data_IF_110683131578
#
_entry.id   IF_110683131578
#
_cell.length_a   1.000
_cell.length_b   1.000
_cell.length_c   1.000
_cell.angle_alpha   90.00
_cell.angle_beta   90.00
_cell.angle_gamma   90.00
#
_symmetry.space_group_name_H-M   'P 1'
#
loop_
_entity.id
_entity.type
_entity.pdbx_description
1 polymer ?
#
# COMPACT_ATOMS: atom_id res chain seq x y z
N UNK A 1 -37.43 40.25 -16.95
CA UNK A 1 -37.54 41.25 -15.91
C UNK A 1 -37.12 40.72 -14.68
N UNK A 2 -36.26 41.56 -13.59
CA UNK A 2 -35.85 41.15 -12.33
C UNK A 2 -34.73 39.70 -12.40
N UNK A 3 -33.29 39.71 -12.05
CA UNK A 3 -32.57 40.69 -11.21
C UNK A 3 -32.07 40.31 -9.72
N UNK A 4 -30.82 40.03 -9.39
CA UNK A 4 -30.31 40.26 -7.95
C UNK A 4 -30.22 39.12 -6.95
N UNK A 5 -28.67 38.30 -7.30
CA UNK A 5 -28.47 37.86 -5.55
C UNK A 5 -26.89 37.07 -5.57
N UNK A 6 -25.98 38.42 -6.52
CA UNK A 6 -24.65 37.51 -6.02
C UNK A 6 -24.42 37.91 -4.38
N UNK A 7 -23.99 37.09 -3.58
CA UNK A 7 -23.36 37.31 -2.50
C UNK A 7 -21.22 36.83 -2.85
N UNK A 8 -20.83 37.64 -2.45
CA UNK A 8 -19.31 37.35 -2.32
C UNK A 8 -19.12 37.70 -0.61
N UNK A 9 -18.35 36.72 -0.02
CA UNK A 9 -18.01 36.86 1.25
C UNK A 9 -16.28 37.20 1.32
N UNK A 10 -16.69 38.79 1.62
CA UNK A 10 -15.74 39.49 2.41
C UNK A 10 -13.98 38.96 2.41
N UNK A 11 -13.17 39.49 1.65
CA UNK A 11 -11.77 39.34 1.73
C UNK A 11 -11.08 39.93 2.76
N UNK A 12 -11.87 40.44 4.16
CA UNK A 12 -11.14 40.31 5.71
C UNK A 12 -11.43 39.33 5.86
N UNK A 13 -12.09 38.07 5.86
CA UNK A 13 -11.36 36.98 6.02
C UNK A 13 -10.29 36.32 5.92
N UNK A 14 -10.41 36.06 4.63
CA UNK A 14 -8.74 35.82 3.66
C UNK A 14 -6.86 36.58 4.53
N UNK A 15 -7.38 37.66 5.12
CA UNK A 15 -6.77 38.43 5.60
C UNK A 15 -6.15 38.34 7.08
N UNK A 16 -7.27 37.96 7.70
CA UNK A 16 -7.14 37.47 9.11
C UNK A 16 -6.39 35.82 9.38
N UNK A 17 -6.61 34.79 8.13
CA UNK A 17 -6.29 33.57 8.43
C UNK A 17 -5.12 33.90 7.62
N UNK A 18 -4.37 34.43 6.66
CA UNK A 18 -3.06 34.98 6.16
C UNK A 18 -2.23 35.44 7.47
N UNK A 19 -2.59 36.33 8.07
CA UNK A 19 -1.87 36.66 9.39
C UNK A 19 -1.62 35.43 10.28
N UNK A 20 -2.55 34.97 10.63
CA UNK A 20 -2.64 33.72 11.77
C UNK A 20 -1.76 32.96 11.01
N UNK A 21 -1.56 32.37 9.85
CA UNK A 21 -0.36 31.50 9.52
C UNK A 21 0.99 32.23 9.24
N UNK A 22 0.87 33.21 9.02
CA UNK A 22 2.40 34.10 9.13
C UNK A 22 3.19 34.23 10.72
N UNK A 23 2.40 34.41 11.95
CA UNK A 23 2.46 34.29 13.08
C UNK A 23 2.99 32.89 13.66
N UNK A 24 1.86 31.91 12.92
CA UNK A 24 2.25 30.48 13.45
C UNK A 24 3.65 29.98 12.66
N UNK A 25 4.21 30.53 11.54
CA UNK A 25 5.06 29.97 10.91
C UNK A 25 6.24 30.64 11.94
N UNK A 26 6.77 32.21 12.12
CA UNK A 26 7.63 32.53 13.01
C UNK A 26 7.58 32.02 14.35
N UNK A 27 6.68 31.09 14.71
CA UNK A 27 6.90 30.97 16.47
C UNK A 27 7.81 29.22 15.99
N UNK A 28 7.14 28.43 14.77
CA UNK A 28 7.72 27.18 14.59
C UNK A 28 9.29 27.85 14.21
N UNK A 29 9.70 28.19 13.38
CA UNK A 29 11.14 28.86 13.18
C UNK A 29 12.04 29.07 14.27
N UNK A 30 11.15 30.00 15.83
CA UNK A 30 12.23 30.46 16.69
C UNK A 30 11.87 28.96 17.51
N UNK A 31 11.37 27.87 17.56
CA UNK A 31 10.97 26.64 18.43
C UNK A 31 12.27 25.71 17.49
N UNK A 32 12.63 25.41 16.25
CA UNK A 32 13.15 24.72 15.56
C UNK A 32 14.97 25.20 15.48
N UNK A 33 15.11 26.74 15.99
CA UNK A 33 16.60 26.95 16.70
C UNK A 33 17.03 26.82 17.66
N UNK A 34 16.03 27.00 18.91
CA UNK A 34 16.12 26.47 20.23
C UNK A 34 16.43 25.39 20.50
N UNK A 35 15.39 24.13 19.92
CA UNK A 35 15.94 22.92 19.95
C UNK A 35 17.54 21.98 19.78
N UNK A 36 18.14 22.30 18.83
CA UNK A 36 19.50 22.22 18.56
C UNK A 36 20.32 22.65 19.69
N UNK A 37 20.09 22.90 20.45
CA UNK A 37 21.15 23.78 21.05
C UNK A 37 20.84 23.75 22.46
N UNK A 38 19.91 23.54 22.72
CA UNK A 38 19.87 21.96 24.28
C UNK A 38 19.86 20.91 24.17
N UNK A 39 20.11 20.02 23.27
CA UNK A 39 20.45 18.40 22.98
C UNK A 39 22.02 17.81 22.69
N UNK A 40 23.19 19.37 22.62
CA UNK A 40 24.25 19.20 22.25
C UNK A 40 24.76 19.42 23.20
N UNK A 41 25.26 18.88 24.23
CA UNK A 41 26.00 18.61 25.64
C UNK A 41 27.36 17.25 25.53
N UNK A 42 27.63 17.60 25.03
CA UNK A 42 28.95 16.75 25.24
C UNK A 42 29.87 16.58 26.80
N UNK A 43 30.00 15.47 27.09
CA UNK A 43 30.48 15.06 28.46
C UNK A 43 32.31 15.78 28.71
N UNK A 44 32.28 16.47 28.59
CA UNK A 44 33.37 16.67 28.94
C UNK A 44 34.08 18.17 29.58
N UNK A 45 33.83 18.38 30.54
CA UNK A 45 34.70 20.59 31.32
C UNK A 45 33.53 19.89 33.04
N UNK A 46 33.89 20.17 34.32
CA UNK A 46 34.13 20.31 35.41
C UNK A 46 33.60 21.72 35.80
N UNK A 47 33.02 22.81 34.84
CA UNK A 47 33.09 24.32 35.12
C UNK A 47 32.01 24.68 34.17
N UNK A 48 30.63 24.69 34.27
CA UNK A 48 29.61 25.24 33.55
C UNK A 48 28.33 24.82 34.25
N UNK A 49 28.47 25.46 35.76
CA UNK A 49 27.06 25.58 36.12
C UNK A 49 26.38 26.71 35.76
N UNK A 50 25.66 26.81 34.89
CA UNK A 50 24.50 28.00 34.22
C UNK A 50 23.51 27.06 34.54
N UNK A 51 22.80 27.74 35.85
CA UNK A 51 21.77 27.80 36.68
C UNK A 51 20.20 26.98 35.79
N UNK A 52 20.53 25.44 35.92
CA UNK A 52 19.15 25.29 36.03
C UNK A 52 18.77 25.00 37.80
N UNK A 53 18.00 25.74 38.13
CA UNK A 53 17.06 25.94 39.42
C UNK A 53 15.89 24.42 39.41
N UNK A 54 16.75 23.76 39.98
CA UNK A 54 16.20 22.06 40.05
C UNK A 54 15.01 22.70 40.94
N UNK A 55 13.99 22.77 40.42
CA UNK A 55 12.41 23.16 41.50
C UNK A 55 11.52 21.62 40.98
N UNK A 56 11.25 21.15 42.03
CA UNK A 56 10.29 19.62 41.75
C UNK A 56 8.99 19.66 41.32
N UNK A 57 8.44 21.20 40.74
CA UNK A 57 7.25 21.37 40.13
C UNK A 57 7.50 21.23 38.99
N UNK A 58 8.40 21.55 38.14
CA UNK A 58 8.30 21.69 36.79
C UNK A 58 8.30 20.25 35.58
N UNK A 59 8.84 18.91 36.12
CA UNK A 59 8.00 17.93 35.50
C UNK A 59 6.97 17.19 35.67
N UNK A 60 5.87 17.75 36.48
CA UNK A 60 4.39 17.72 36.89
C UNK A 60 3.89 18.35 35.82
N UNK A 61 4.25 19.66 36.13
CA UNK A 61 3.62 20.89 34.63
C UNK A 61 3.71 20.63 33.58
N UNK A 62 5.13 19.94 33.28
CA UNK A 62 5.02 19.36 31.53
C UNK A 62 4.14 17.76 31.55
N UNK A 63 4.01 17.34 32.42
CA UNK A 63 3.04 16.09 32.16
C UNK A 63 2.30 16.94 32.02
N UNK A 64 1.27 17.65 33.18
CA UNK A 64 -0.03 18.03 32.90
C UNK A 64 -0.07 18.90 31.13
N UNK A 65 0.94 19.72 31.07
CA UNK A 65 0.89 20.55 30.00
C UNK A 65 0.42 19.46 28.84
N UNK A 66 1.27 18.12 28.70
CA UNK A 66 1.23 17.47 27.46
C UNK A 66 0.35 16.41 27.57
N UNK A 67 -0.77 16.35 28.82
CA UNK A 67 -1.93 15.47 29.08
C UNK A 67 -2.82 16.50 28.65
N UNK A 68 -3.37 17.80 29.01
CA UNK A 68 -4.12 18.27 28.72
C UNK A 68 -3.95 18.85 26.95
N UNK A 69 -2.95 18.85 26.17
CA UNK A 69 -2.73 18.80 25.24
C UNK A 69 -3.63 17.72 23.83
N UNK A 70 -2.78 16.42 25.02
CA UNK A 70 -3.87 15.18 24.62
C UNK A 70 -5.07 15.07 24.34
N UNK A 71 -5.71 15.64 25.64
CA UNK A 71 -7.05 16.24 25.29
C UNK A 71 -7.98 16.75 24.52
N UNK A 72 -6.80 17.83 24.50
CA UNK A 72 -7.74 18.79 23.24
C UNK A 72 -7.34 18.60 21.99
N UNK A 73 -6.49 17.70 21.52
CA UNK A 73 -6.16 16.99 20.64
C UNK A 73 -7.63 15.98 20.28
N UNK A 74 -7.64 15.07 21.26
CA UNK A 74 -8.77 14.17 20.71
C UNK A 74 -10.24 14.80 21.02
N UNK A 75 -10.59 15.92 21.32
CA UNK A 75 -11.56 16.97 21.56
C UNK A 75 -11.42 17.33 20.10
N UNK A 76 -10.51 18.07 19.54
CA UNK A 76 -10.09 18.96 17.91
C UNK A 76 -10.72 17.53 17.53
N UNK A 77 -10.32 15.98 17.36
CA UNK A 77 -10.72 15.20 16.57
C UNK A 77 -12.43 14.65 16.73
N UNK A 78 -12.56 14.81 17.45
CA UNK A 78 -13.86 14.80 17.97
C UNK A 78 -14.84 15.65 17.46
N UNK A 79 -14.84 16.78 17.20
CA UNK A 79 -14.98 17.62 16.66
C UNK A 79 -15.32 18.20 15.14
N UNK A 80 -14.22 17.56 14.99
CA UNK A 80 -13.76 17.53 13.27
C UNK A 80 -14.47 16.53 12.69
N UNK A 81 -14.94 14.98 13.50
CA UNK A 81 -15.90 13.73 13.27
C UNK A 81 -16.77 14.28 13.22
N UNK A 82 -17.79 15.58 14.15
CA UNK A 82 -18.74 16.05 13.96
C UNK A 82 -19.12 17.30 13.37
N UNK A 83 -18.77 17.58 12.61
CA UNK A 83 -18.30 18.63 11.33
C UNK A 83 -17.96 17.78 10.26
N UNK A 84 -17.80 16.83 10.09
CA UNK A 84 -17.56 16.10 8.67
C UNK A 84 -17.92 14.40 8.92
N UNK A 85 -19.21 14.63 9.16
CA UNK A 85 -19.54 12.90 9.21
C UNK A 85 -18.99 12.29 8.14
N UNK A 86 -18.32 10.82 8.51
CA UNK A 86 -17.99 9.65 7.18
C UNK A 86 -19.12 9.35 6.75
N UNK A 87 -19.49 9.37 5.50
CA UNK A 87 -20.83 8.81 5.09
C UNK A 87 -20.86 7.44 5.51
N UNK A 88 -22.22 7.16 5.85
CA UNK A 88 -22.38 5.48 6.03
C UNK A 88 -21.37 4.61 5.26
N UNK A 89 -20.72 3.60 5.32
CA UNK A 89 -20.75 2.57 4.76
C UNK A 89 -21.47 2.27 3.73
N UNK A 90 -21.70 2.61 2.51
CA UNK A 90 -22.45 2.11 1.16
C UNK A 90 -22.46 1.25 1.65
N UNK A 91 -23.67 0.29 1.89
CA UNK A 91 -24.06 -0.90 2.36
C UNK A 91 -24.66 -1.33 0.37
N UNK A 92 -23.70 -1.14 -0.30
CA UNK A 92 -24.14 -1.35 -1.52
C UNK A 92 -23.87 -3.09 -1.58
N UNK A 93 -24.99 -3.13 -1.29
CA UNK A 93 -25.64 -4.65 -2.09
C UNK A 93 -25.29 -4.27 -3.76
N UNK A 94 -24.47 -4.90 -4.17
CA UNK A 94 -24.03 -4.77 -5.63
C UNK A 94 -25.18 -4.52 -6.02
N UNK A 95 -25.57 -3.42 -6.96
CA UNK A 95 -26.99 -2.84 -7.62
C UNK A 95 -26.38 -4.77 -9.03
N UNK A 96 -27.45 -5.45 -8.15
CA UNK A 96 -27.66 -6.59 -9.13
C UNK A 96 -27.64 -6.07 -10.51
N UNK A 97 -26.18 -6.82 -11.60
CA UNK A 97 -26.70 -6.63 -13.39
C UNK A 97 -27.42 -7.47 -13.36
N UNK A 98 -28.33 -7.03 -14.08
CA UNK A 98 -29.80 -8.12 -14.57
C UNK A 98 -29.42 -8.55 -15.77
N UNK A 99 -27.72 -8.26 -16.38
CA UNK A 99 -27.02 -9.31 -17.43
C UNK A 99 -26.85 -10.20 -16.98
N UNK A 100 -26.25 -11.02 -15.52
CA UNK A 100 -25.46 -11.73 -14.61
C UNK A 100 -26.25 -13.13 -14.89
N UNK A 101 -25.77 -14.43 -15.07
CA UNK A 101 -26.42 -15.49 -14.81
C UNK A 101 -27.46 -15.70 -13.11
N UNK A 102 -28.11 -15.86 -12.86
CA UNK A 102 -28.12 -16.56 -11.54
C UNK A 102 -27.14 -17.13 -10.68
N UNK A 103 -26.45 -18.14 -11.67
CA UNK A 103 -24.68 -18.90 -11.06
C UNK A 103 -24.18 -17.41 -10.40
N UNK A 104 -23.51 -16.63 -11.90
CA UNK A 104 -22.51 -15.83 -11.13
C UNK A 104 -23.36 -14.99 -10.04
N UNK A 105 -24.64 -14.37 -10.05
CA UNK A 105 -24.89 -13.87 -8.99
C UNK A 105 -25.26 -14.47 -7.84
N UNK A 106 -25.37 -15.58 -7.58
CA UNK A 106 -24.75 -16.67 -6.24
C UNK A 106 -23.46 -16.61 -5.81
N UNK A 107 -22.61 -17.15 -6.57
CA UNK A 107 -20.94 -17.11 -6.41
C UNK A 107 -20.57 -15.64 -6.22
N UNK A 108 -21.02 -14.44 -6.58
CA UNK A 108 -20.19 -13.14 -6.77
C UNK A 108 -20.85 -12.78 -5.33
N UNK A 109 -22.10 -13.24 -4.81
CA UNK A 109 -22.64 -13.15 -3.51
C UNK A 109 -22.32 -13.22 -2.75
N UNK A 110 -21.88 -14.97 -2.65
CA UNK A 110 -21.02 -15.23 -1.53
C UNK A 110 -19.61 -15.39 -0.81
N UNK A 111 -19.01 -14.38 -2.44
CA UNK A 111 -17.62 -13.71 -2.16
C UNK A 111 -17.74 -12.51 -1.55
N UNK A 112 -18.52 -11.94 -2.12
CA UNK A 112 -19.22 -9.95 -1.10
C UNK A 112 -19.40 -10.74 0.26
N UNK A 113 -20.17 -11.84 1.12
CA UNK A 113 -20.36 -12.34 2.32
C UNK A 113 -19.05 -12.71 2.81
N UNK A 114 -18.26 -13.27 2.35
CA UNK A 114 -16.78 -13.85 2.90
C UNK A 114 -15.86 -12.54 3.31
N UNK A 115 -15.88 -11.62 2.66
CA UNK A 115 -15.36 -9.93 2.08
C UNK A 115 -15.84 -9.28 3.71
N UNK A 116 -17.32 -9.72 4.11
CA UNK A 116 -17.86 -8.72 5.41
C UNK A 116 -17.63 -9.39 6.60
N UNK A 117 -17.69 -10.56 6.59
CA UNK A 117 -17.46 -11.63 7.98
C UNK A 117 -15.83 -11.54 8.61
N UNK A 118 -16.18 -11.00 10.11
CA UNK A 118 -14.61 -11.36 10.39
C UNK A 118 -13.85 -12.45 10.74
N UNK A 119 -13.02 -13.01 10.77
CA UNK A 119 -11.85 -13.86 10.37
C UNK A 119 -12.45 -14.78 11.78
N UNK A 120 -12.52 -14.37 12.95
CA UNK A 120 -13.07 -14.59 14.36
C UNK A 120 -14.39 -15.46 14.27
N UNK A 121 -15.04 -15.11 13.48
CA UNK A 121 -16.85 -15.75 13.23
C UNK A 121 -16.52 -17.31 12.41
N UNK A 122 -17.20 -18.07 13.44
CA UNK A 122 -16.95 -19.58 12.27
C UNK A 122 -17.90 -19.07 11.17
N UNK A 123 -18.64 -18.22 10.86
CA UNK A 123 -19.44 -17.85 9.45
C UNK A 123 -18.68 -17.60 8.31
N UNK A 124 -17.25 -17.13 8.60
CA UNK A 124 -15.66 -17.12 8.18
C UNK A 124 -15.52 -17.84 7.00
N UNK A 125 -15.37 -19.07 7.78
CA UNK A 125 -14.80 -20.32 7.48
C UNK A 125 -15.85 -20.85 6.59
N UNK A 126 -16.96 -21.07 7.14
CA UNK A 126 -18.43 -21.63 6.18
C UNK A 126 -18.33 -21.00 5.11
N UNK A 127 -18.54 -19.29 5.30
CA UNK A 127 -18.58 -18.66 3.56
C UNK A 127 -17.79 -19.17 2.65
N UNK A 128 -16.15 -19.08 3.43
CA UNK A 128 -14.81 -19.69 2.36
C UNK A 128 -14.83 -20.72 1.65
N UNK A 129 -15.60 -21.75 2.59
CA UNK A 129 -15.47 -23.22 2.18
C UNK A 129 -16.55 -23.14 0.92
N UNK A 130 -17.69 -22.36 1.24
CA UNK A 130 -18.70 -22.72 0.05
C UNK A 130 -18.31 -21.80 -1.36
N UNK A 131 -17.64 -20.81 -0.80
CA UNK A 131 -17.00 -20.21 -2.40
C UNK A 131 -16.07 -20.75 -2.87
N UNK A 132 -14.88 -21.91 -2.02
CA UNK A 132 -13.90 -22.48 -2.54
C UNK A 132 -14.90 -24.05 -3.42
N UNK A 133 -15.72 -24.32 -2.66
CA UNK A 133 -16.28 -25.57 -3.11
C UNK A 133 -17.13 -25.12 -4.15
N UNK A 134 -17.69 -24.40 -4.66
CA UNK A 134 -18.49 -23.68 -5.53
C UNK A 134 -17.79 -23.38 -6.78
N UNK A 135 -16.28 -22.60 -6.20
CA UNK A 135 -15.40 -22.17 -7.68
C UNK A 135 -15.04 -23.57 -8.35
N UNK A 136 -14.79 -24.49 -7.01
CA UNK A 136 -14.30 -26.15 -7.65
C UNK A 136 -14.92 -27.10 -8.43
N UNK A 137 -16.10 -26.99 -8.33
CA UNK A 137 -17.12 -27.58 -8.89
C UNK A 137 -17.35 -26.93 -10.33
N UNK A 138 -17.59 -25.45 -10.68
CA UNK A 138 -17.42 -24.60 -11.91
C UNK A 138 -16.04 -25.36 -12.58
N UNK A 139 -15.41 -25.67 -12.04
CA UNK A 139 -14.07 -26.17 -12.69
C UNK A 139 -14.18 -27.48 -13.19
N UNK A 140 -14.54 -28.54 -12.85
CA UNK A 140 -14.72 -29.25 -12.89
C UNK A 140 -15.74 -29.92 -13.73
N UNK A 141 -16.95 -29.27 -13.78
CA UNK A 141 -18.17 -29.36 -14.30
C UNK A 141 -17.84 -29.28 -15.66
N UNK A 142 -16.82 -28.24 -15.77
CA UNK A 142 -16.85 -27.10 -17.62
C UNK A 142 -16.58 -28.14 -18.33
N UNK A 143 -18.02 -28.48 -19.33
CA UNK A 143 -18.38 -28.45 -20.56
C UNK A 143 -17.56 -27.31 -21.11
N UNK A 144 -17.10 -27.15 -22.12
CA UNK A 144 -16.47 -26.62 -23.21
C UNK A 144 -17.42 -25.12 -23.04
N UNK A 145 -17.22 -24.11 -22.11
CA UNK A 145 -17.35 -22.90 -22.13
C UNK A 145 -18.09 -22.22 -21.55
N UNK A 146 -19.09 -22.89 -20.39
CA UNK A 146 -19.99 -22.14 -19.65
C UNK A 146 -19.43 -21.48 -18.23
N UNK A 147 -19.03 -22.43 -17.31
CA UNK A 147 -18.87 -22.22 -16.08
C UNK A 147 -17.67 -21.28 -15.37
N UNK A 148 -16.30 -21.58 -16.50
CA UNK A 148 -15.46 -21.04 -16.45
C UNK A 148 -15.68 -19.42 -16.38
N UNK A 149 -16.32 -18.96 -16.95
CA UNK A 149 -16.56 -17.40 -17.23
C UNK A 149 -17.13 -16.76 -16.23
N UNK A 150 -18.22 -17.85 -15.99
CA UNK A 150 -19.22 -17.32 -13.96
C UNK A 150 -18.30 -17.51 -12.91
N UNK A 151 -16.94 -18.18 -12.71
CA UNK A 151 -15.96 -17.74 -11.73
C UNK A 151 -14.72 -16.64 -12.18
N UNK A 152 -14.47 -16.71 -13.64
CA UNK A 152 -13.88 -15.55 -14.13
C UNK A 152 -14.51 -14.06 -14.12
N UNK A 153 -15.82 -13.91 -14.04
CA UNK A 153 -16.34 -13.08 -13.65
C UNK A 153 -16.93 -12.58 -12.63
N UNK A 154 -17.09 -13.25 -11.67
CA UNK A 154 -17.32 -13.38 -9.89
C UNK A 154 -16.45 -12.88 -9.15
N UNK A 155 -14.85 -13.50 -9.43
CA UNK A 155 -13.23 -13.41 -9.24
C UNK A 155 -12.67 -11.78 -8.87
N UNK A 156 -12.90 -11.78 -10.98
CA UNK A 156 -12.70 -10.51 -11.44
C UNK A 156 -13.22 -9.13 -10.29
N UNK A 157 -14.48 -9.18 -9.89
CA UNK A 157 -15.92 -8.33 -9.96
C UNK A 157 -14.91 -8.02 -8.57
N UNK A 158 -15.02 -9.31 -7.23
CA UNK A 158 -14.56 -9.36 -5.87
C UNK A 158 -12.98 -8.99 -5.67
N UNK A 159 -12.36 -9.64 -6.83
CA UNK A 159 -10.70 -8.88 -6.57
C UNK A 159 -10.90 -7.24 -6.63
N UNK A 160 -11.23 -6.58 -7.75
CA UNK A 160 -11.53 -5.12 -7.72
C UNK A 160 -12.03 -4.40 -6.60
N UNK A 161 -12.86 -4.92 -6.09
CA UNK A 161 -14.10 -4.81 -4.93
C UNK A 161 -12.95 -4.87 -3.95
N UNK A 162 -12.36 -5.90 -3.56
CA UNK A 162 -11.40 -5.83 -2.30
C UNK A 162 -10.32 -5.01 -2.37
N UNK A 163 -9.49 -5.05 -3.50
CA UNK A 163 -8.55 -3.74 -4.06
C UNK A 163 -9.17 -2.59 -3.52
N UNK A 164 -10.49 -1.77 -3.82
CA UNK A 164 -11.29 -0.45 -3.43
C UNK A 164 -11.50 -0.66 -1.94
N UNK A 165 -11.76 -1.41 -1.62
CA UNK A 165 -12.23 -1.29 -0.14
C UNK A 165 -11.00 -1.84 0.95
N UNK A 166 -9.58 -1.85 0.40
CA UNK A 166 -8.37 -2.05 0.87
C UNK A 166 -7.57 -0.12 0.52
N UNK A 167 -8.03 0.34 -0.33
CA UNK A 167 -7.75 2.19 -0.81
C UNK A 167 -8.38 2.88 0.05
N UNK A 168 -9.88 2.36 0.94
CA UNK A 168 -10.68 3.39 1.60
C UNK A 168 -10.12 2.94 2.88
N UNK A 169 -9.64 1.87 3.05
CA UNK A 169 -9.39 1.85 4.78
C UNK A 169 -7.87 2.18 5.31
N UNK A 170 -7.50 2.33 3.84
CA UNK A 170 -5.38 2.79 4.34
C UNK A 170 -5.45 4.15 3.94
N UNK A 171 -4.52 4.49 4.60
CA UNK A 171 -4.19 6.20 4.57
C UNK A 171 -3.79 6.69 2.74
N UNK A 172 -4.81 7.70 2.49
CA UNK A 172 -4.00 8.31 1.40
C UNK A 172 -2.56 9.33 1.37
N UNK A 173 -1.69 8.60 0.00
CA UNK A 173 -0.36 9.31 0.38
C UNK A 173 -0.68 10.25 -0.79
N UNK A 174 -0.83 11.88 0.06
CA UNK A 174 -0.65 13.21 -0.72
C UNK A 174 -1.65 14.39 0.24
N UNK A 175 -1.53 15.12 0.54
CA UNK A 175 -0.10 15.53 0.04
C UNK A 175 0.56 16.83 0.73
N UNK A 176 2.39 16.72 1.46
CA UNK A 176 2.27 18.20 2.28
C UNK A 176 4.16 17.11 2.74
N UNK A 177 4.96 17.95 2.67
CA UNK A 177 6.29 17.75 3.30
C UNK A 177 6.42 17.05 4.33
N UNK A 178 4.97 17.09 5.08
CA UNK A 178 5.06 16.72 6.51
C UNK A 178 5.07 14.64 6.02
N UNK A 179 4.07 14.74 4.99
CA UNK A 179 4.12 12.78 4.64
C UNK A 179 5.16 12.39 4.66
N UNK A 180 5.73 12.82 4.28
CA UNK A 180 7.83 12.20 4.29
C UNK A 180 8.63 11.93 4.96
N UNK A 181 8.07 13.10 6.49
CA UNK A 181 8.70 13.55 7.16
C UNK A 181 7.80 12.36 8.49
N UNK A 182 6.84 12.17 8.35
CA UNK A 182 5.84 10.85 9.23
C UNK A 182 6.24 9.78 8.63
N UNK A 183 6.93 9.54 7.51
CA UNK A 183 7.00 7.95 7.06
C UNK A 183 8.37 7.55 7.59
N UNK A 184 9.32 8.77 7.47
CA UNK A 184 10.39 8.58 8.31
C UNK A 184 10.71 8.31 9.84
N UNK A 185 9.55 9.13 10.45
CA UNK A 185 9.35 9.12 12.27
C UNK A 185 9.01 7.78 12.32
N UNK A 186 8.07 7.25 11.58
CA UNK A 186 7.72 6.18 11.67
C UNK A 186 8.36 4.70 11.69
N UNK A 187 9.05 5.16 10.58
CA UNK A 187 10.14 3.99 10.78
C UNK A 187 11.00 4.28 11.61
N UNK A 188 11.57 5.27 12.12
CA UNK A 188 12.39 5.85 13.72
C UNK A 188 11.78 5.03 14.56
N UNK A 189 10.44 5.59 14.65
CA UNK A 189 9.42 5.09 16.23
C UNK A 189 8.86 3.53 16.05
N UNK A 190 9.22 2.32 15.25
CA UNK A 190 9.28 1.28 15.19
C UNK A 190 10.52 1.01 15.46
N UNK A 191 11.80 1.75 15.29
CA UNK A 191 12.75 1.06 16.08
C UNK A 191 12.80 1.30 17.37
N UNK A 192 12.46 1.92 17.95
CA UNK A 192 12.24 2.38 19.38
C UNK A 192 11.11 1.68 20.42
N UNK A 193 10.64 0.82 19.81
CA UNK A 193 9.47 0.11 20.31
C UNK A 193 7.92 0.35 20.83
N UNK A 194 7.86 1.78 20.82
CA UNK A 194 6.58 2.59 21.41
C UNK A 194 5.48 1.85 20.58
N UNK A 195 4.92 1.16 21.32
CA UNK A 195 3.30 0.49 21.20
C UNK A 195 2.45 1.47 20.99
N UNK A 196 1.60 1.36 19.65
CA UNK A 196 0.56 2.56 18.95
C UNK A 196 -0.75 1.77 20.07
N UNK A 197 -1.16 2.98 20.81
CA UNK A 197 -2.23 2.59 20.71
C UNK A 197 -3.66 2.84 20.39
N UNK A 198 -4.86 2.13 20.50
CA UNK A 198 -6.02 1.92 19.83
C UNK A 198 -6.40 2.32 18.31
N UNK A 199 -6.04 2.17 17.34
CA UNK A 199 -6.56 1.37 16.49
C UNK A 199 -7.06 0.25 15.90
N UNK A 200 -7.15 -0.64 16.24
CA UNK A 200 -6.92 -1.98 16.28
C UNK A 200 -8.07 -2.69 15.14
N UNK A 201 -9.07 -2.08 14.99
CA UNK A 201 -10.81 -2.59 14.18
C UNK A 201 -10.25 -2.74 12.81
N UNK A 202 -9.80 -1.48 12.17
CA UNK A 202 -9.48 -0.98 10.87
C UNK A 202 -8.22 -1.50 10.41
N UNK A 203 -7.29 -1.45 11.43
CA UNK A 203 -6.01 -2.59 10.57
C UNK A 203 -6.21 -4.19 10.74
N UNK A 204 -7.08 -4.47 11.57
CA UNK A 204 -7.43 -6.25 11.67
C UNK A 204 -8.13 -6.54 10.07
N UNK A 205 -8.97 -5.31 10.06
CA UNK A 205 -9.84 -5.32 8.61
C UNK A 205 -9.09 -5.19 7.42
N UNK A 206 -8.12 -4.56 7.39
CA UNK A 206 -7.14 -4.10 6.09
C UNK A 206 -6.38 -5.59 5.90
N UNK A 207 -5.50 -5.93 6.97
CA UNK A 207 -4.80 -7.20 7.16
C UNK A 207 -5.82 -8.23 6.68
N UNK A 208 -6.80 -8.57 7.32
CA UNK A 208 -7.86 -9.43 6.59
C UNK A 208 -8.06 -9.25 4.92
N UNK A 209 -8.65 -8.19 4.55
CA UNK A 209 -8.81 -7.83 3.25
C UNK A 209 -7.26 -8.06 2.28
N UNK A 210 -6.17 -7.84 2.69
CA UNK A 210 -4.96 -8.36 1.90
C UNK A 210 -4.74 -9.78 2.22
N UNK A 211 -5.09 -10.92 2.53
CA UNK A 211 -5.12 -11.89 2.77
C UNK A 211 -6.30 -12.45 2.01
N UNK A 212 -7.63 -11.65 2.07
CA UNK A 212 -8.34 -12.46 0.98
C UNK A 212 -8.13 -12.14 -0.77
N UNK A 213 -7.34 -10.72 -0.80
CA UNK A 213 -6.83 -10.45 -2.05
C UNK A 213 -5.92 -11.49 -2.39
N UNK A 214 -5.05 -12.12 -1.82
CA UNK A 214 -4.08 -13.38 -1.87
C UNK A 214 -4.72 -14.41 -2.48
N UNK A 215 -5.87 -14.71 -1.40
CA UNK A 215 -6.62 -15.76 -1.89
C UNK A 215 -7.51 -15.71 -3.41
N UNK A 216 -8.04 -14.66 -3.77
CA UNK A 216 -8.71 -13.97 -4.47
C UNK A 216 -7.52 -14.33 -5.96
N UNK A 217 -6.55 -13.64 -5.37
CA UNK A 217 -5.14 -13.78 -7.15
C UNK A 217 -5.05 -15.15 -7.18
N UNK A 218 -5.20 -16.10 -6.12
CA UNK A 218 -4.51 -17.77 -6.26
C UNK A 218 -5.84 -18.34 -6.56
N UNK A 219 -6.76 -18.04 -6.53
CA UNK A 219 -8.55 -18.64 -7.51
C UNK A 219 -8.69 -18.20 -8.40
N UNK A 220 -8.33 -16.89 -8.65
CA UNK A 220 -8.01 -16.40 -10.26
C UNK A 220 -7.11 -17.14 -11.22
N UNK A 221 -5.71 -17.55 -10.78
CA UNK A 221 -4.92 -18.36 -11.18
C UNK A 221 -5.43 -19.63 -11.58
N UNK A 222 -6.16 -20.24 -10.44
CA UNK A 222 -6.73 -21.60 -10.45
C UNK A 222 -7.60 -22.08 -11.32
N UNK A 223 -8.42 -20.57 -11.83
CA UNK A 223 -9.44 -20.32 -12.97
C UNK A 223 -8.80 -20.41 -14.29
N UNK A 224 -7.62 -19.64 -14.59
CA UNK A 224 -7.24 -19.33 -15.77
C UNK A 224 -7.29 -18.34 -16.00
N UNK A 225 -7.37 -17.02 -14.92
CA UNK A 225 -7.34 -15.50 -15.24
C UNK A 225 -6.27 -14.82 -14.01
N UNK A 226 -5.66 -15.33 -14.26
CA UNK A 226 -4.30 -15.37 -13.33
C UNK A 226 -3.52 -13.65 -14.20
N UNK A 227 -4.23 -13.28 -15.45
CA UNK A 227 -3.65 -12.16 -16.14
C UNK A 227 -4.71 -11.14 -15.64
N UNK A 228 -5.46 -11.74 -15.50
CA UNK A 228 -6.72 -10.24 -14.83
C UNK A 228 -6.39 -10.14 -13.40
N UNK A 229 -5.56 -10.32 -12.79
CA UNK A 229 -5.14 -10.19 -11.13
C UNK A 229 -3.84 -9.54 -11.55
N UNK A 230 -3.00 -9.90 -12.00
CA UNK A 230 -1.74 -9.43 -12.61
C UNK A 230 -2.42 -7.68 -13.07
N UNK A 231 -2.74 -7.56 -14.05
CA UNK A 231 -3.44 -6.37 -14.16
C UNK A 231 -3.80 -5.07 -13.26
N UNK A 232 -4.99 -6.10 -12.92
CA UNK A 232 -5.89 -5.48 -11.14
C UNK A 232 -5.01 -4.54 -10.51
N UNK A 233 -3.79 -5.56 -10.29
CA UNK A 233 -2.85 -5.28 -9.14
C UNK A 233 -1.84 -4.14 -9.56
N UNK A 234 -1.34 -4.39 -10.98
CA UNK A 234 -0.45 -4.14 -11.43
C UNK A 234 -1.15 -2.18 -11.97
N UNK A 235 -2.28 -1.92 -11.69
CA UNK A 235 -3.17 -0.73 -11.84
C UNK A 235 -3.51 -0.24 -10.71
N UNK A 236 -3.06 -0.51 -9.19
CA UNK A 236 -3.29 -0.52 -8.10
C UNK A 236 -2.80 0.69 -7.43
N UNK A 237 -2.15 1.54 -7.95
CA UNK A 237 -1.27 2.85 -7.52
C UNK A 237 -1.31 3.14 -6.73
N UNK A 238 -2.62 3.64 -6.13
CA UNK A 238 -2.67 4.08 -5.11
C UNK A 238 -2.65 3.55 -4.06
N UNK A 239 -2.88 2.14 -3.82
CA UNK A 239 -2.67 1.18 -3.00
C UNK A 239 -1.45 1.00 -2.90
N UNK A 240 -0.08 0.89 -3.79
CA UNK A 240 1.42 0.79 -3.42
C UNK A 240 1.78 1.83 -3.27
N UNK A 241 1.52 2.78 -3.12
CA UNK A 241 1.76 4.21 -2.77
C UNK A 241 1.15 4.00 -1.10
N UNK A 242 0.09 3.41 -0.50
CA UNK A 242 -0.08 3.40 1.03
C UNK A 242 0.72 2.76 1.72
N UNK A 243 0.53 1.27 0.94
CA UNK A 243 1.58 0.24 1.23
C UNK A 243 2.74 0.53 1.59
N UNK A 244 3.17 1.69 1.96
CA UNK A 244 4.72 2.42 1.95
C UNK A 244 4.49 2.63 3.32
N UNK A 245 3.40 3.09 4.05
CA UNK A 245 2.79 4.09 5.25
C UNK A 245 2.04 3.11 6.25
N UNK A 246 1.34 1.95 5.61
CA UNK A 246 0.99 0.98 6.33
C UNK A 246 1.60 0.30 7.52
N UNK A 247 1.03 -0.49 8.97
CA UNK A 247 1.91 -1.13 9.85
C UNK A 247 2.48 -2.33 8.93
N UNK A 248 3.46 -2.83 9.66
CA UNK A 248 4.55 -3.76 9.11
C UNK A 248 3.87 -5.23 8.64
N UNK A 249 2.54 -5.57 9.82
CA UNK A 249 1.80 -6.47 9.30
C UNK A 249 1.21 -6.52 7.89
N UNK A 250 0.40 -5.66 7.73
CA UNK A 250 -0.23 -5.22 6.20
C UNK A 250 0.81 -5.03 5.24
N UNK A 251 1.68 -4.29 5.74
CA UNK A 251 2.70 -4.73 4.65
C UNK A 251 3.66 -6.30 4.20
N UNK A 252 3.71 -6.79 5.26
CA UNK A 252 3.95 -8.23 4.91
C UNK A 252 2.76 -9.00 4.29
N UNK A 253 1.56 -8.60 4.51
CA UNK A 253 0.61 -9.26 3.27
C UNK A 253 0.20 -8.53 2.38
N UNK A 254 0.85 -7.28 2.03
CA UNK A 254 1.32 -6.91 0.34
C UNK A 254 2.32 -7.63 -0.52
N UNK A 255 3.84 -7.77 0.88
CA UNK A 255 4.35 -8.34 -0.31
C UNK A 255 3.97 -9.69 -0.61
N UNK A 256 3.43 -10.22 0.06
CA UNK A 256 2.64 -11.69 -0.40
C UNK A 256 1.97 -11.78 -1.70
N UNK A 257 1.25 -10.82 -1.96
CA UNK A 257 0.46 -10.55 -2.55
C UNK A 257 0.99 -9.99 -4.15
N UNK A 258 2.29 -9.13 -3.98
CA UNK A 258 3.10 -8.82 -4.88
C UNK A 258 4.02 -10.40 -5.28
N UNK A 259 4.40 -10.81 -4.48
CA UNK A 259 5.67 -12.30 -4.83
C UNK A 259 4.58 -12.81 -5.63
N UNK A 260 3.14 -13.17 -5.30
CA UNK A 260 2.42 -14.45 -6.22
C UNK A 260 2.16 -13.67 -7.22
N UNK A 261 2.30 -12.45 -7.23
CA UNK A 261 1.63 -11.81 -8.97
C UNK A 261 2.65 -11.44 -10.20
N UNK A 262 4.24 -11.38 -8.90
CA UNK A 262 4.88 -11.24 -9.81
C UNK A 262 5.66 -12.40 -10.67
N UNK A 263 5.28 -13.65 -9.52
CA UNK A 263 5.73 -15.40 -10.22
C UNK A 263 4.79 -15.49 -11.36
N UNK A 264 3.21 -15.20 -11.53
CA UNK A 264 2.21 -15.18 -12.49
C UNK A 264 2.35 -14.44 -13.50
N UNK A 265 2.97 -13.20 -13.56
CA UNK A 265 3.20 -12.45 -14.53
C UNK A 265 4.26 -13.19 -14.89
N UNK A 266 5.59 -13.53 -14.52
CA UNK A 266 6.34 -14.49 -14.83
C UNK A 266 6.16 -15.50 -16.18
N UNK A 267 5.38 -16.60 -15.13
CA UNK A 267 4.99 -17.47 -16.18
C UNK A 267 4.35 -17.49 -17.02
N UNK A 268 3.35 -16.28 -17.33
CA UNK A 268 2.76 -15.72 -18.27
C UNK A 268 3.77 -15.21 -19.56
N UNK A 269 4.69 -14.61 -19.41
CA UNK A 269 5.62 -14.30 -20.00
C UNK A 269 6.59 -15.33 -20.82
N UNK A 270 6.08 -16.49 -20.26
CA UNK A 270 7.15 -17.82 -20.58
C UNK A 270 6.52 -18.55 -21.16
N UNK A 271 5.01 -18.48 -21.12
CA UNK A 271 4.09 -18.95 -21.70
C UNK A 271 4.05 -18.93 -22.75
N UNK A 272 3.92 -17.52 -23.27
CA UNK A 272 3.45 -16.57 -24.60
C UNK A 272 4.64 -16.85 -25.66
N UNK A 273 6.35 -16.86 -24.76
CA UNK A 273 7.35 -16.54 -25.69
C UNK A 273 7.54 -18.14 -26.33
N UNK A 274 6.69 -19.52 -25.84
CA UNK A 274 6.73 -20.54 -26.11
C UNK A 274 5.72 -21.36 -27.68
N UNK A 275 4.80 -19.94 -27.88
CA UNK A 275 3.74 -20.26 -28.63
C UNK A 275 4.02 -19.64 -30.22
N UNK A 276 4.09 -20.42 -30.58
CA UNK A 276 4.76 -19.71 -32.10
C UNK A 276 3.10 -19.05 -33.00
N UNK A 277 2.68 -17.69 -32.42
CA UNK A 277 1.75 -17.77 -32.95
C UNK A 277 1.34 -15.90 -33.09
N UNK A 278 1.39 -15.44 -34.69
CA UNK A 278 1.12 -13.84 -34.28
C UNK A 278 0.07 -13.36 -33.83
N UNK A 279 -1.10 -13.82 -33.53
CA UNK A 279 -1.81 -13.01 -32.12
C UNK A 279 -1.09 -12.85 -31.12
N UNK A 280 0.16 -13.19 -30.76
CA UNK A 280 0.14 -13.23 -28.82
C UNK A 280 1.56 -11.54 -28.61
N UNK A 281 1.31 -11.06 -29.94
CA UNK A 281 1.88 -9.83 -29.90
C UNK A 281 1.64 -8.76 -29.50
N UNK A 282 -0.23 -8.61 -29.45
CA UNK A 282 -0.49 -7.72 -28.72
C UNK A 282 -1.08 -8.28 -26.94
N UNK A 283 -0.80 -9.62 -26.97
CA UNK A 283 -1.23 -10.34 -25.55
C UNK A 283 0.00 -9.64 -24.47
N UNK A 284 1.36 -10.28 -25.80
CA UNK A 284 2.64 -10.02 -24.86
C UNK A 284 2.92 -8.78 -24.41
N UNK A 285 2.54 -7.34 -25.30
CA UNK A 285 2.68 -6.43 -25.02
C UNK A 285 2.27 -6.12 -23.89
N UNK A 286 0.46 -6.09 -23.66
CA UNK A 286 -0.32 -5.87 -22.38
C UNK A 286 0.50 -6.53 -21.40
N UNK A 287 1.07 -7.73 -21.16
CA UNK A 287 1.67 -8.45 -20.19
C UNK A 287 2.98 -7.86 -20.05
N UNK A 288 3.58 -7.47 -20.89
CA UNK A 288 5.25 -6.23 -20.30
C UNK A 288 4.66 -5.00 -19.81
N UNK A 289 3.64 -4.55 -20.21
CA UNK A 289 3.01 -3.22 -19.84
C UNK A 289 2.79 -3.18 -18.16
N UNK A 290 1.89 -4.37 -18.20
CA UNK A 290 1.34 -4.65 -16.77
C UNK A 290 2.75 -4.86 -16.22
N UNK A 291 3.65 -5.13 -16.52
CA UNK A 291 5.41 -6.10 -15.50
C UNK A 291 5.46 -4.53 -15.05
N UNK A 292 6.21 -3.48 -16.23
CA UNK A 292 6.45 -2.51 -15.93
C UNK A 292 5.84 -1.82 -14.65
N UNK A 293 4.39 -1.89 -14.66
CA UNK A 293 3.57 -1.07 -13.87
C UNK A 293 3.45 -1.71 -12.86
N UNK A 294 3.75 -2.66 -12.43
CA UNK A 294 4.30 -3.34 -11.44
C UNK A 294 5.31 -3.27 -10.50
N UNK A 295 6.26 -3.11 -11.26
CA UNK A 295 7.75 -2.58 -11.29
C UNK A 295 7.70 -1.22 -10.18
N UNK A 296 6.91 -0.65 -11.04
CA UNK A 296 6.62 1.49 -10.55
C UNK A 296 6.21 1.31 -9.41
N UNK A 297 5.12 0.23 -9.28
CA UNK A 297 4.00 0.36 -8.26
C UNK A 297 4.78 -0.16 -6.56
N UNK A 298 5.00 -1.70 -7.11
CA UNK A 298 5.18 -2.58 -5.90
C UNK A 298 6.62 -2.90 -5.68
N UNK A 299 7.50 -2.80 -6.67
CA UNK A 299 8.90 -2.90 -5.96
C UNK A 299 9.50 -1.89 -4.90
N UNK A 300 8.84 -0.24 -4.67
CA UNK A 300 8.92 0.40 -3.55
C UNK A 300 8.56 -0.45 -2.19
N UNK A 301 7.45 -1.07 -2.16
CA UNK A 301 6.92 -1.95 -1.36
C UNK A 301 8.24 -3.05 -0.81
N UNK A 302 8.69 -4.02 -1.96
CA UNK A 302 9.42 -5.26 -1.90
C UNK A 302 11.20 -4.38 -1.35
N UNK A 303 11.39 -3.64 -1.89
CA UNK A 303 12.42 -2.86 -0.82
C UNK A 303 12.65 -2.32 0.40
N UNK A 304 11.11 -1.99 0.90
CA UNK A 304 11.20 -1.74 2.26
C UNK A 304 10.63 -2.31 3.26
N UNK A 305 9.54 -2.82 2.79
CA UNK A 305 9.09 -4.22 3.90
C UNK A 305 10.10 -4.48 4.91
N UNK A 306 10.20 -4.23 6.28
CA UNK A 306 11.25 -4.34 6.92
C UNK A 306 10.76 -6.41 6.99
N UNK A 307 11.80 -7.37 7.30
CA UNK A 307 11.84 -8.49 7.31
C UNK A 307 11.48 -8.64 8.96
N UNK A 308 10.21 -8.98 9.10
CA UNK A 308 9.37 -9.07 10.36
C UNK A 308 10.50 -10.02 11.37
N UNK A 309 10.33 -9.12 12.36
CA UNK A 309 11.30 -9.29 14.00
C UNK A 309 11.39 -10.85 14.01
N UNK A 310 10.30 -11.78 13.88
CA UNK A 310 10.28 -12.85 14.77
C UNK A 310 10.15 -13.95 13.85
N UNK A 311 9.52 -13.84 12.62
CA UNK A 311 9.63 -14.91 11.31
C UNK A 311 9.55 -13.97 9.99
N UNK A 312 10.69 -14.32 8.96
CA UNK A 312 10.73 -13.81 8.10
C UNK A 312 9.87 -14.14 6.62
N UNK A 313 9.40 -13.02 6.13
CA UNK A 313 7.70 -12.63 5.44
C UNK A 313 8.00 -14.85 4.28
N UNK A 314 9.03 -14.13 3.58
CA UNK A 314 9.87 -15.01 2.55
C UNK A 314 11.14 -15.75 3.56
N UNK A 315 11.22 -17.27 3.03
CA UNK A 315 12.47 -17.82 3.16
C UNK A 315 13.41 -17.45 2.32
N UNK A 316 14.79 -17.82 2.31
CA UNK A 316 15.88 -17.48 1.88
C UNK A 316 15.85 -17.99 0.65
N UNK A 317 15.36 -18.79 0.52
CA UNK A 317 15.15 -19.67 -0.97
C UNK A 317 14.02 -18.73 -1.91
N UNK A 318 13.06 -18.73 -1.37
CA UNK A 318 11.63 -17.92 -1.78
C UNK A 318 11.94 -16.17 -2.28
N UNK A 319 13.42 -15.66 -1.65
CA UNK A 319 13.73 -14.22 -1.26
C UNK A 319 14.83 -14.58 -2.78
N UNK A 320 15.90 -15.66 -2.93
CA UNK A 320 16.58 -15.88 -3.67
C UNK A 320 15.66 -15.71 -5.69
N UNK A 321 14.78 -17.00 -5.16
CA UNK A 321 13.94 -17.18 -6.32
C UNK A 321 13.40 -16.24 -6.59
N UNK A 322 12.56 -14.85 -6.27
CA UNK A 322 12.32 -13.84 -6.41
C UNK A 322 12.87 -13.04 -7.16
N UNK A 323 14.32 -12.73 -7.17
CA UNK A 323 15.57 -11.74 -7.11
C UNK A 323 15.62 -12.55 -8.45
N UNK A 324 15.72 -13.99 -8.93
CA UNK A 324 15.94 -14.57 -10.56
C UNK A 324 14.81 -14.24 -11.32
N UNK A 325 13.25 -14.03 -10.49
CA UNK A 325 12.27 -13.43 -11.24
C UNK A 325 11.86 -12.28 -11.51
N UNK A 326 12.59 -11.41 -10.94
CA UNK A 326 12.38 -10.02 -11.29
C UNK A 326 13.64 -9.54 -11.96
N UNK A 327 15.08 -10.32 -11.93
CA UNK A 327 15.74 -10.36 -12.43
C UNK A 327 15.47 -10.37 -14.64
N UNK A 328 14.42 -12.08 -14.74
CA UNK A 328 14.65 -12.13 -15.98
C UNK A 328 13.55 -11.57 -16.75
N UNK A 329 12.26 -10.58 -15.95
CA UNK A 329 11.16 -9.76 -16.24
C UNK A 329 12.08 -8.58 -16.46
N UNK A 330 13.15 -8.34 -15.70
CA UNK A 330 13.67 -6.69 -16.11
C UNK A 330 13.92 -7.22 -17.37
N UNK A 331 15.06 -8.27 -17.74
CA UNK A 331 15.66 -8.26 -19.24
C UNK A 331 15.01 -8.02 -20.40
N UNK A 332 13.61 -8.60 -20.21
CA UNK A 332 12.77 -8.25 -21.39
C UNK A 332 12.14 -7.24 -21.84
N UNK A 333 12.53 -5.40 -21.01
CA UNK A 333 12.00 -4.97 -20.67
C UNK A 333 13.05 -4.10 -21.98
N UNK A 334 12.57 -3.19 -22.19
CA UNK A 334 13.55 -2.21 -23.18
C UNK A 334 14.35 -1.89 -22.43
N UNK A 335 15.79 -1.24 -23.10
CA UNK A 335 16.73 -0.31 -22.03
C UNK A 335 16.41 1.00 -21.38
N UNK A 336 15.53 1.83 -21.79
CA UNK A 336 15.23 3.11 -20.93
C UNK A 336 13.84 2.35 -20.11
N UNK A 337 13.05 1.30 -20.43
CA UNK A 337 12.49 0.96 -18.97
C UNK A 337 13.20 0.00 -18.05
N UNK A 338 14.02 -0.51 -18.59
CA UNK A 338 15.33 -0.70 -17.56
C UNK A 338 15.67 -0.02 -16.82
N UNK A 339 16.22 1.27 -17.22
CA UNK A 339 17.02 2.15 -16.68
C UNK A 339 16.00 3.14 -15.54
N UNK A 340 14.93 2.80 -15.69
CA UNK A 340 13.28 3.72 -15.00
C UNK A 340 13.84 2.72 -13.83
N UNK A 341 13.49 1.13 -14.11
CA UNK A 341 13.07 0.21 -13.44
C UNK A 341 14.31 0.11 -12.09
N UNK A 342 15.29 0.29 -12.60
CA UNK A 342 16.69 0.18 -11.72
C UNK A 342 16.90 1.30 -10.75
N UNK A 343 16.93 2.30 -11.54
CA UNK A 343 17.05 3.98 -10.64
C UNK A 343 15.65 3.88 -9.44
N UNK A 344 14.28 3.24 -10.10
CA UNK A 344 13.42 2.92 -8.70
C UNK A 344 13.86 1.79 -7.47
N UNK A 345 14.20 1.10 -7.87
CA UNK A 345 15.40 -0.06 -6.97
C UNK A 345 16.16 0.64 -6.07
N UNK A 346 17.25 1.24 -6.62
CA UNK A 346 18.36 2.02 -6.22
C UNK A 346 17.88 2.90 -5.51
N UNK A 347 16.93 3.86 -5.99
CA UNK A 347 17.01 5.12 -4.92
C UNK A 347 15.62 4.16 -3.54
N UNK A 348 15.24 2.76 -3.81
CA UNK A 348 13.93 2.71 -2.58
C UNK A 348 15.21 1.80 -1.68
N UNK A 349 16.17 0.77 -2.30
CA UNK A 349 17.21 -0.13 -1.95
C UNK A 349 17.32 0.83 -0.73
N UNK A 350 18.51 1.57 -1.35
CA UNK A 350 19.91 2.58 -0.15
C UNK A 350 18.44 3.14 0.41
N UNK A 351 17.40 4.06 0.71
CA UNK A 351 16.75 4.63 1.53
C UNK A 351 16.26 3.78 3.13
N UNK A 352 16.30 2.11 3.20
CA UNK A 352 15.98 1.30 3.69
C UNK A 352 17.08 0.96 4.81
N UNK A 353 17.59 1.38 5.79
CA UNK A 353 18.60 0.17 5.77
C UNK A 353 18.66 -0.77 6.88
N UNK A 354 17.22 -1.30 6.86
CA UNK A 354 16.77 -2.57 7.53
C UNK A 354 16.74 -3.53 6.24
N UNK A 355 16.59 -3.30 5.16
CA UNK A 355 16.58 -4.17 4.02
C UNK A 355 17.37 -4.23 2.86
N UNK A 356 18.01 -5.71 3.02
CA UNK A 356 19.19 -5.95 1.80
C UNK A 356 18.32 -6.60 0.91
N UNK A 357 16.96 -6.52 0.88
CA UNK A 357 16.31 -7.69 -0.29
C UNK A 357 14.93 -6.08 -1.02
N UNK A 358 14.66 -6.54 -2.29
CA UNK A 358 15.90 -7.02 -3.47
C UNK A 358 16.61 -7.04 -3.94
N UNK A 359 17.85 -7.69 -3.90
CA UNK A 359 19.26 -7.07 -4.26
C UNK A 359 19.54 -7.50 -6.15
N UNK A 360 19.06 -6.11 -6.74
CA UNK A 360 18.95 -6.32 -7.99
C UNK A 360 20.93 -5.53 -8.53
N UNK A 361 21.70 -5.82 -7.96
CA UNK A 361 23.37 -5.29 -8.32
C UNK A 361 23.72 -5.63 -9.80
N UNK A 362 23.28 -6.85 -9.86
CA UNK A 362 23.79 -8.03 -11.37
C UNK A 362 22.59 -7.30 -12.22
N UNK A 363 21.43 -7.08 -12.04
CA UNK A 363 20.47 -6.75 -13.23
C UNK A 363 21.47 -4.99 -13.51
N UNK A 364 21.10 -4.23 -12.34
CA UNK A 364 21.62 -2.67 -12.71
C UNK A 364 23.16 -3.01 -13.42
N UNK A 365 24.21 -3.70 -12.99
CA UNK A 365 25.59 -3.95 -13.64
C UNK A 365 25.53 -4.33 -15.08
N UNK A 366 24.52 -5.47 -15.38
CA UNK A 366 24.40 -5.86 -16.46
C UNK A 366 23.82 -4.45 -17.71
N UNK A 367 22.62 -3.95 -17.09
CA UNK A 367 22.04 -2.90 -18.06
C UNK A 367 23.37 -1.75 -18.21
N UNK A 368 24.00 -1.53 -17.31
CA UNK A 368 25.28 -0.44 -17.22
C UNK A 368 26.21 -0.76 -18.34
N UNK A 369 26.80 -1.94 -18.45
CA UNK A 369 27.40 -2.52 -19.55
C UNK A 369 27.31 -2.30 -20.16
N UNK A 370 25.57 -2.49 -21.22
CA UNK A 370 25.05 -2.60 -22.34
C UNK A 370 24.77 -1.22 -22.41
N UNK A 371 24.44 -0.41 -21.71
CA UNK A 371 23.96 0.78 -21.99
C UNK A 371 25.25 1.62 -22.49
N UNK A 372 26.97 1.13 -21.79
CA UNK A 372 27.68 1.74 -21.85
C UNK A 372 28.16 1.58 -23.63
N UNK A 373 27.93 -0.27 -23.48
CA UNK A 373 28.40 -0.69 -24.78
C UNK A 373 27.45 0.44 -26.61
N UNK A 374 26.21 1.18 -26.30
CA UNK A 374 25.68 1.70 -26.81
C UNK A 374 26.40 3.24 -27.27
N UNK A 375 26.64 3.74 -26.14
CA UNK A 375 27.35 5.16 -26.27
C UNK A 375 28.92 4.94 -27.08
N UNK A 376 29.66 4.14 -27.35
CA UNK A 376 31.01 3.70 -27.82
C UNK A 376 31.04 3.03 -29.17
N UNK A 377 29.45 3.02 -29.53
CA UNK A 377 29.30 2.64 -30.97
C UNK A 377 28.68 4.04 -31.67
#
# INVERSE_FOLDING_TARGET
MASSGENKPTTAAAAAAASAISAAGNLVVTASTLIPSLLNIHPSDPKSSILLLSHPGLPLFRRFCLFFFSILLRFFVLILSLLFPLPPPSNSYTAISNSSSPTTRALSHVLSVVSFIPVSSRKYYFARSLADRLLDENLISSQPGGLHAVNRAALSDAFEHSIRRLEALLPMPGGGPMDLVVGAIRGTLRRVGVGEIDGGGGSIAAEKLAAEVLWLAQKMAECGSAGEAVARWASAVRLGRSALLVETRIQVAFVKVSVFLFRSAHRMQVELNTEDHDEDDELGISISQCCLSMFRTWLPLLCRASNGIDTPILSSGERAEMVRVLDEMIKKLSLEQQEEVLSLWLHHFTACPDSDWPNLESSYTRWYAQSRTLLLQ
#
